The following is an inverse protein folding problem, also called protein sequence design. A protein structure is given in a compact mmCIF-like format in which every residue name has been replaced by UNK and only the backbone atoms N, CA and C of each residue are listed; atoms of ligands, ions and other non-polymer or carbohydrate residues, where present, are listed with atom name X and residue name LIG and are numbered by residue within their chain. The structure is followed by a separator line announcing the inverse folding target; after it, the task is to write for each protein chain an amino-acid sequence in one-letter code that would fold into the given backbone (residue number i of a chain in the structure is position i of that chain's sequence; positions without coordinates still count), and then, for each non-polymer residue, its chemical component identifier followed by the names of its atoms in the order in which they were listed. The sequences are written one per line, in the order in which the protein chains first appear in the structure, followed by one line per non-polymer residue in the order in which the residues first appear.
data_IF_561944831325
#
_entry.id   IF_561944831325
#
_cell.length_a   1.000
_cell.length_b   1.000
_cell.length_c   1.000
_cell.angle_alpha   90.00
_cell.angle_beta   90.00
_cell.angle_gamma   90.00
#
_symmetry.space_group_name_H-M   'P 1'
#
loop_
_entity.id
_entity.type
_entity.pdbx_description
1 polymer ?
#
# COMPACT_ATOMS: atom_id res chain seq x y z
N UNK A 1 6.71 0.56 21.03
CA UNK A 1 6.14 -0.55 20.63
C UNK A 1 7.17 -1.77 19.94
N UNK A 2 7.33 -2.99 20.53
CA UNK A 2 8.39 -3.22 19.72
C UNK A 2 8.06 -4.86 18.61
N UNK A 3 6.72 -4.35 18.61
CA UNK A 3 5.91 -5.80 18.06
C UNK A 3 4.54 -5.26 17.18
N UNK A 4 4.43 -4.69 16.32
CA UNK A 4 3.48 -3.85 15.67
C UNK A 4 3.10 -4.52 14.59
N UNK A 5 1.32 -3.79 14.88
CA UNK A 5 0.41 -5.01 13.93
C UNK A 5 0.27 -3.51 12.19
N UNK A 6 0.81 -4.10 11.13
CA UNK A 6 0.36 -3.80 9.85
C UNK A 6 -0.86 -4.56 9.16
N UNK A 7 -1.12 -3.09 8.38
CA UNK A 7 -2.19 -3.55 6.81
C UNK A 7 -2.16 -2.52 6.39
N UNK A 8 -2.31 -3.02 4.67
CA UNK A 8 -2.65 -2.41 3.70
C UNK A 8 -3.75 -2.45 2.88
N UNK A 9 -4.53 -1.22 2.68
CA UNK A 9 -5.80 -0.98 1.92
C UNK A 9 -4.86 -0.57 0.41
N UNK A 10 -5.65 -1.35 -0.39
CA UNK A 10 -5.01 -1.21 -1.99
C UNK A 10 -6.16 -1.28 -3.15
N UNK A 11 -6.54 -0.05 -3.63
CA UNK A 11 -7.68 0.29 -4.67
C UNK A 11 -6.75 0.15 -5.42
N UNK A 12 -7.63 -0.56 -6.83
CA UNK A 12 -6.74 -0.79 -7.62
C UNK A 12 -8.16 -0.03 -9.47
N UNK A 13 -6.67 0.56 -9.96
CA UNK A 13 -7.95 0.97 -11.66
C UNK A 13 -8.21 0.32 -11.96
N UNK A 14 -9.40 -0.11 -12.82
CA UNK A 14 -9.42 -1.03 -13.73
C UNK A 14 -10.41 -0.60 -14.91
N UNK A 15 -10.43 -0.99 -16.13
CA UNK A 15 -10.75 -0.59 -17.08
C UNK A 15 -11.13 -1.45 -17.88
N UNK A 16 -11.72 -1.82 -19.27
CA UNK A 16 -12.04 -2.81 -20.63
C UNK A 16 -11.35 -2.49 -21.98
N UNK A 17 -10.91 -2.27 -22.68
CA UNK A 17 -11.09 -1.71 -23.81
C UNK A 17 -10.77 -3.03 -25.39
N UNK A 18 -11.12 -2.22 -25.80
CA UNK A 18 -11.30 -2.85 -27.74
C UNK A 18 -10.88 -1.74 -28.70
N UNK A 19 -9.85 -2.60 -29.13
CA UNK A 19 -8.89 -1.58 -30.21
C UNK A 19 -9.00 0.34 -29.50
N UNK A 20 -8.21 -0.03 -28.79
CA UNK A 20 -8.10 1.24 -28.21
C UNK A 20 -9.14 2.07 -27.53
N UNK A 21 -10.52 1.72 -27.68
CA UNK A 21 -11.28 2.52 -27.13
C UNK A 21 -12.02 1.59 -25.71
N UNK A 22 -12.69 2.12 -25.17
CA UNK A 22 -13.37 1.65 -23.97
C UNK A 22 -14.64 0.84 -24.18
N UNK A 23 -14.85 -0.33 -23.71
CA UNK A 23 -15.59 -1.48 -24.33
C UNK A 23 -16.72 -1.78 -23.42
N UNK A 24 -16.58 -1.69 -22.16
CA UNK A 24 -17.24 -1.64 -20.67
C UNK A 24 -17.01 -0.50 -19.73
N UNK A 25 -17.66 -0.29 -19.16
CA UNK A 25 -17.56 0.81 -17.78
C UNK A 25 -16.78 0.27 -17.20
N UNK A 26 -16.12 0.73 -15.82
CA UNK A 26 -15.44 0.48 -14.53
C UNK A 26 -16.57 -0.45 -13.69
N UNK A 27 -17.81 0.06 -13.78
CA UNK A 27 -19.08 -0.95 -12.93
C UNK A 27 -19.19 -2.56 -13.70
N UNK A 28 -19.64 -2.25 -14.99
CA UNK A 28 -19.81 -3.46 -15.68
C UNK A 28 -18.25 -4.79 -15.74
N UNK A 29 -17.04 -4.22 -15.71
CA UNK A 29 -16.19 -4.86 -15.29
C UNK A 29 -16.17 -5.21 -14.23
N UNK A 30 -16.19 -4.13 -13.02
CA UNK A 30 -16.25 -4.80 -11.68
C UNK A 30 -17.40 -6.45 -10.96
N UNK A 31 -17.99 -5.84 -11.59
CA UNK A 31 -19.08 -7.36 -11.94
C UNK A 31 -18.93 -7.86 -12.51
N UNK A 32 -18.20 -8.23 -13.70
CA UNK A 32 -17.37 -9.43 -14.24
C UNK A 32 -16.46 -10.02 -13.20
N UNK A 33 -15.69 -9.19 -12.81
CA UNK A 33 -14.66 -10.05 -11.74
C UNK A 33 -15.03 -10.49 -10.97
N UNK A 34 -15.71 -9.55 -9.93
CA UNK A 34 -16.59 -10.00 -8.50
C UNK A 34 -17.60 -10.77 -8.75
N UNK A 35 -18.02 -11.45 -10.19
CA UNK A 35 -19.22 -12.68 -10.10
C UNK A 35 -18.19 -14.06 -9.00
N UNK A 36 -17.28 -14.27 -9.25
CA UNK A 36 -16.96 -15.48 -8.68
C UNK A 36 -16.34 -15.47 -6.98
N UNK A 37 -16.41 -13.92 -6.71
CA UNK A 37 -16.37 -13.92 -5.33
C UNK A 37 -17.76 -13.37 -5.02
N UNK A 38 -18.76 -13.01 -5.62
CA UNK A 38 -20.09 -13.02 -4.75
C UNK A 38 -20.60 -14.73 -5.14
N UNK A 39 -20.19 -15.52 -5.72
CA UNK A 39 -20.23 -17.06 -5.72
C UNK A 39 -19.38 -17.53 -4.49
N UNK A 40 -18.54 -17.36 -3.78
CA UNK A 40 -17.92 -17.44 -2.86
C UNK A 40 -18.76 -17.02 -0.97
N UNK A 41 -18.98 -15.46 -1.56
CA UNK A 41 -19.50 -15.27 0.06
C UNK A 41 -20.76 -14.24 -0.63
N UNK A 42 -22.17 -14.59 -1.34
CA UNK A 42 -23.03 -14.34 -1.55
C UNK A 42 -23.05 -12.34 -1.55
N UNK A 43 -21.89 -12.18 -1.61
CA UNK A 43 -21.72 -10.58 -1.56
C UNK A 43 -20.72 -10.12 -2.06
N UNK A 44 -20.26 -8.89 -2.81
CA UNK A 44 -18.98 -8.30 -3.21
C UNK A 44 -18.42 -7.72 -2.14
N UNK A 45 -18.53 -8.19 -1.17
CA UNK A 45 -17.67 -7.87 0.19
C UNK A 45 -17.21 -9.07 0.69
N UNK A 46 -16.06 -9.41 0.60
CA UNK A 46 -16.05 -11.20 1.71
C UNK A 46 -14.42 -11.17 2.27
N UNK A 47 -14.35 -11.90 3.29
CA UNK A 47 -13.12 -12.07 3.89
C UNK A 47 -12.85 -13.38 3.30
N UNK A 48 -11.48 -13.34 3.17
CA UNK A 48 -10.75 -15.00 1.88
C UNK A 48 -10.49 -15.69 3.55
N UNK A 49 -9.75 -17.27 3.10
CA UNK A 49 -8.96 -18.09 3.88
C UNK A 49 -7.73 -17.55 4.36
N UNK A 50 -7.19 -16.62 3.57
CA UNK A 50 -5.58 -16.24 3.64
C UNK A 50 -6.33 -14.77 5.22
N UNK A 51 -6.96 -14.78 5.72
CA UNK A 51 -7.79 -13.65 6.30
C UNK A 51 -7.78 -12.57 5.83
N UNK A 52 -7.65 -12.02 5.02
CA UNK A 52 -7.61 -10.96 3.75
C UNK A 52 -8.85 -10.23 3.65
N UNK A 53 -9.69 -9.15 3.01
CA UNK A 53 -10.94 -8.77 2.82
C UNK A 53 -10.61 -8.08 1.38
N UNK A 54 -11.64 -8.62 0.39
CA UNK A 54 -11.51 -8.25 -0.93
C UNK A 54 -13.29 -7.30 -1.50
N UNK A 55 -13.21 -6.67 -2.02
CA UNK A 55 -14.40 -5.87 -1.98
C UNK A 55 -14.26 -4.70 -3.24
N UNK A 56 -15.83 -3.97 -3.49
CA UNK A 56 -15.59 -3.24 -4.10
C UNK A 56 -15.94 -1.98 -3.22
N UNK A 57 -14.96 -0.77 -3.58
CA UNK A 57 -15.01 0.37 -2.88
C UNK A 57 -15.69 1.50 -3.46
N UNK A 58 -15.73 2.56 -3.38
CA UNK A 58 -16.46 3.59 -3.88
C UNK A 58 -15.98 4.36 -5.19
N UNK A 59 -16.56 3.98 -5.89
CA UNK A 59 -16.57 3.74 -7.24
C UNK A 59 -16.44 3.43 -7.98
N UNK A 60 -16.52 1.57 -7.52
CA UNK A 60 -16.37 0.45 -8.35
C UNK A 60 -14.80 -0.04 -7.93
N UNK A 61 -13.93 0.59 -7.61
CA UNK A 61 -12.85 0.04 -7.71
C UNK A 61 -12.92 -1.60 -6.56
N UNK A 62 -11.95 -2.43 -7.38
CA UNK A 62 -11.68 -3.55 -6.68
C UNK A 62 -10.28 -3.09 -5.59
N UNK A 63 -10.72 -3.43 -4.23
CA UNK A 63 -9.89 -3.25 -3.03
C UNK A 63 -9.74 -4.46 -2.53
N UNK A 64 -8.51 -4.87 -2.18
CA UNK A 64 -7.89 -5.54 -1.24
C UNK A 64 -6.94 -4.94 -0.23
N UNK A 65 -8.08 -5.50 1.28
CA UNK A 65 -6.90 -5.03 2.52
C UNK A 65 -6.38 -6.19 2.82
N UNK A 66 -4.90 -6.34 3.20
CA UNK A 66 -4.14 -7.19 3.48
C UNK A 66 -5.03 -7.66 5.12
N UNK A 67 -4.49 -9.20 5.17
CA UNK A 67 -4.71 -9.61 6.59
C UNK A 67 -3.76 -9.11 7.41
N UNK A 68 -3.94 -9.06 8.66
CA UNK A 68 -2.67 -8.15 9.92
C UNK A 68 -1.80 -9.22 10.25
N UNK A 69 -0.66 -8.11 9.54
CA UNK A 69 0.81 -8.70 9.63
C UNK A 69 1.59 -7.75 10.79
N UNK A 70 2.07 -8.83 11.26
CA UNK A 70 3.37 -8.33 12.85
C UNK A 70 4.55 -8.57 12.00
N UNK A 71 4.65 -9.20 11.10
CA UNK A 71 6.16 -8.50 10.13
C UNK A 71 5.52 -8.33 8.46
N UNK A 72 6.96 -6.95 8.33
CA UNK A 72 6.76 -6.58 7.36
C UNK A 72 6.97 -7.19 5.82
N UNK A 73 7.74 -8.16 6.29
CA UNK A 73 8.05 -9.30 4.91
C UNK A 73 6.65 -9.92 4.70
N UNK A 74 6.41 -10.07 5.98
CA UNK A 74 4.74 -10.78 5.92
C UNK A 74 3.65 -10.57 5.29
N UNK A 75 3.81 -8.76 5.46
CA UNK A 75 2.92 -7.61 5.01
C UNK A 75 3.61 -7.89 3.42
N UNK A 76 4.46 -7.68 3.08
CA UNK A 76 4.63 -7.89 1.52
C UNK A 76 4.27 -8.69 0.64
N UNK A 77 4.15 -10.23 1.51
CA UNK A 77 4.05 -11.06 1.06
C UNK A 77 2.35 -11.30 0.72
N UNK A 78 1.63 -10.79 1.56
CA UNK A 78 0.23 -10.59 1.66
C UNK A 78 -0.28 -9.42 0.49
N UNK A 79 0.58 -8.52 0.62
CA UNK A 79 0.38 -7.68 -0.58
C UNK A 79 0.15 -7.97 -2.33
N UNK A 80 1.37 -8.76 -2.01
CA UNK A 80 1.99 -9.21 -3.62
C UNK A 80 0.65 -10.54 -3.72
N UNK A 81 0.01 -11.59 -2.58
CA UNK A 81 -0.70 -12.46 -2.70
C UNK A 81 -2.40 -11.64 -2.90
N UNK A 82 -2.36 -10.61 -2.79
CA UNK A 82 -3.58 -9.68 -2.89
C UNK A 82 -3.44 -9.37 -5.33
N UNK A 83 -2.35 -8.86 -5.49
CA UNK A 83 -2.66 -9.26 -6.34
C UNK A 83 -2.60 -10.09 -7.70
N UNK A 84 -1.72 -11.40 -6.98
CA UNK A 84 -2.29 -12.65 -7.99
C UNK A 84 -3.28 -12.90 -7.63
N UNK A 85 -4.46 -12.91 -7.12
CA UNK A 85 -5.97 -12.91 -6.41
C UNK A 85 -6.59 -12.19 -7.50
N UNK A 86 -6.74 -10.86 -7.49
CA UNK A 86 -6.65 -10.51 -8.55
C UNK A 86 -6.77 -10.40 -9.77
N UNK A 87 -4.95 -10.72 -10.23
CA UNK A 87 -4.61 -11.16 -11.72
C UNK A 87 -5.57 -12.49 -12.15
N UNK A 88 -5.34 -13.30 -11.00
CA UNK A 88 -6.13 -14.50 -11.08
C UNK A 88 -8.27 -14.35 -11.37
N UNK A 89 -8.81 -13.33 -10.59
CA UNK A 89 -9.91 -12.64 -11.09
C UNK A 89 -10.51 -11.96 -12.57
N UNK A 90 -9.01 -11.87 -13.27
CA UNK A 90 -9.19 -11.00 -14.25
C UNK A 90 -9.14 -12.22 -15.21
N UNK A 91 -8.34 -12.89 -15.36
CA UNK A 91 -8.21 -13.82 -16.15
C UNK A 91 -9.31 -14.90 -16.48
N UNK A 92 -10.21 -15.15 -15.60
CA UNK A 92 -11.46 -15.39 -15.22
C UNK A 92 -13.00 -14.93 -16.01
N UNK A 93 -12.31 -13.45 -15.68
CA UNK A 93 -13.14 -12.02 -16.13
C UNK A 93 -12.94 -12.27 -17.84
N UNK A 94 -11.90 -11.99 -18.47
CA UNK A 94 -11.72 -12.31 -19.70
C UNK A 94 -12.01 -13.69 -20.61
N UNK A 95 -12.05 -14.24 -19.80
CA UNK A 95 -12.31 -15.75 -20.64
C UNK A 95 -14.27 -15.89 -20.55
N UNK A 96 -14.62 -15.17 -19.52
CA UNK A 96 -16.27 -15.46 -19.33
C UNK A 96 -16.84 -13.96 -20.18
N UNK A 97 -15.98 -13.09 -20.73
CA UNK A 97 -16.34 -11.87 -21.51
C UNK A 97 -16.18 -13.02 -22.92
N UNK A 98 -15.05 -13.79 -23.50
CA UNK A 98 -14.94 -14.17 -24.95
C UNK A 98 -15.88 -15.30 -24.77
N UNK A 99 -16.49 -15.94 -23.86
CA UNK A 99 -17.39 -17.62 -24.20
C UNK A 99 -19.03 -16.77 -24.15
N UNK A 100 -18.99 -15.19 -23.86
CA UNK A 100 -20.58 -14.62 -24.25
C UNK A 100 -20.11 -13.77 -25.24
N UNK A 101 -18.90 -13.72 -26.06
CA UNK A 101 -18.31 -13.44 -27.25
C UNK A 101 -18.24 -11.51 -27.15
N UNK A 102 -17.75 -11.21 -25.89
CA UNK A 102 -17.72 -10.02 -26.19
C UNK A 102 -16.45 -9.80 -25.80
N UNK A 103 -15.52 -9.06 -27.38
CA UNK A 103 -14.22 -9.18 -27.20
C UNK A 103 -13.80 -7.73 -26.41
N UNK A 104 -12.28 -8.03 -25.76
CA UNK A 104 -12.22 -6.84 -25.00
C UNK A 104 -11.27 -7.33 -24.05
N UNK A 105 -9.95 -6.61 -23.43
CA UNK A 105 -8.90 -6.90 -22.75
C UNK A 105 -9.19 -5.96 -21.25
N UNK A 106 -9.11 -6.72 -20.13
CA UNK A 106 -8.86 -5.98 -19.13
C UNK A 106 -8.10 -5.49 -18.45
N UNK A 107 -7.74 -4.65 -18.21
CA UNK A 107 -6.85 -4.14 -17.45
C UNK A 107 -6.91 -3.62 -15.63
N UNK A 108 -6.20 -4.03 -15.12
CA UNK A 108 -6.10 -3.94 -13.63
C UNK A 108 -4.55 -2.78 -13.76
N UNK A 109 -5.05 -2.04 -12.57
CA UNK A 109 -4.10 -1.27 -12.66
C UNK A 109 -3.11 -0.72 -11.18
N UNK A 110 -2.36 -1.34 -10.10
CA UNK A 110 -1.68 -0.99 -9.27
C UNK A 110 -1.13 0.55 -8.82
N UNK A 111 -1.72 1.91 -8.99
CA UNK A 111 -1.30 3.03 -9.03
C UNK A 111 -2.39 4.18 -8.12
N UNK A 112 -2.92 4.73 -8.18
CA UNK A 112 -3.26 6.15 -7.58
C UNK A 112 -3.97 6.70 -8.73
N UNK A 113 -3.83 6.92 -9.84
CA UNK A 113 -4.54 8.10 -10.77
C UNK A 113 -5.07 7.50 -11.96
N UNK A 114 -6.21 7.82 -12.78
CA UNK A 114 -6.75 7.66 -13.61
C UNK A 114 -6.38 8.72 -14.69
N UNK A 115 -6.56 8.62 -15.77
CA UNK A 115 -6.24 9.49 -17.24
C UNK A 115 -7.38 10.63 -17.30
N UNK A 116 -8.19 10.59 -16.34
CA UNK A 116 -9.37 11.50 -16.34
C UNK A 116 -9.12 12.32 -15.49
N UNK A 117 -8.28 12.12 -13.92
CA UNK A 117 -7.53 12.69 -13.01
C UNK A 117 -8.30 12.35 -11.58
N UNK A 118 -8.90 11.43 -11.88
CA UNK A 118 -9.43 10.88 -10.31
C UNK A 118 -8.36 9.80 -9.65
N UNK A 119 -8.68 9.62 -8.24
CA UNK A 119 -7.58 9.06 -7.45
C UNK A 119 -7.88 8.33 -6.74
N UNK A 120 -7.35 7.15 -6.45
CA UNK A 120 -7.63 6.03 -5.40
C UNK A 120 -6.54 5.90 -4.51
N UNK A 121 -6.33 5.36 -3.09
CA UNK A 121 -5.50 4.87 -2.47
C UNK A 121 -4.66 3.50 -2.64
N UNK A 122 -3.30 3.83 -1.96
CA UNK A 122 -3.22 2.43 -1.01
C UNK A 122 -3.09 3.27 0.41
N UNK A 123 -3.62 3.02 1.40
CA UNK A 123 -4.05 3.35 2.84
C UNK A 123 -2.85 2.29 3.85
N UNK A 124 -2.28 2.96 4.72
CA UNK A 124 -1.37 2.18 5.44
C UNK A 124 -2.08 1.92 6.50
N UNK A 125 -1.99 1.02 7.46
CA UNK A 125 -2.74 1.21 8.83
C UNK A 125 -1.39 0.85 9.48
N UNK A 126 -1.44 1.26 10.85
CA UNK A 126 -0.35 0.73 11.94
C UNK A 126 -0.84 0.92 13.35
N UNK A 127 -1.28 -0.65 13.74
CA UNK A 127 -1.29 -0.55 15.49
C UNK A 127 -0.84 0.45 16.35
N UNK A 128 -1.02 1.77 17.42
CA UNK A 128 -0.23 2.46 18.02
C UNK A 128 -0.95 2.33 19.27
N UNK A 129 -0.23 2.39 20.48
CA UNK A 129 -0.51 2.92 21.99
C UNK A 129 -1.56 3.86 21.92
N UNK A 130 -2.79 3.50 22.51
CA UNK A 130 -3.74 4.71 22.91
C UNK A 130 -3.10 5.80 24.19
N UNK A 131 -2.01 4.91 24.60
CA UNK A 131 -0.65 5.80 25.41
C UNK A 131 -0.10 7.00 24.97
N UNK A 132 -0.43 8.30 25.57
CA UNK A 132 0.21 9.32 24.75
C UNK A 132 -0.22 10.35 24.01
N UNK A 133 -0.05 11.99 23.79
CA UNK A 133 -0.58 12.77 23.24
C UNK A 133 -0.09 12.58 21.39
N UNK A 134 -1.80 12.23 21.14
CA UNK A 134 -1.75 11.85 19.08
C UNK A 134 -1.33 13.12 18.26
N UNK A 135 -1.49 14.28 19.04
CA UNK A 135 -0.89 15.30 18.21
C UNK A 135 0.66 15.15 17.98
N UNK A 136 1.07 15.14 19.39
CA UNK A 136 2.80 15.08 18.89
C UNK A 136 3.46 13.76 18.52
N UNK A 137 2.57 12.57 18.21
CA UNK A 137 2.69 11.57 17.28
C UNK A 137 2.49 11.96 15.41
N UNK A 138 1.49 13.29 15.26
CA UNK A 138 1.40 13.49 13.85
C UNK A 138 2.13 14.89 13.90
N UNK A 139 2.88 15.71 15.13
CA UNK A 139 3.88 16.57 14.57
C UNK A 139 5.37 16.14 14.41
N UNK A 140 5.84 14.91 14.40
CA UNK A 140 6.71 14.18 14.44
C UNK A 140 7.09 13.49 13.15
N UNK A 141 5.70 13.40 13.06
CA UNK A 141 5.04 11.91 11.36
C UNK A 141 4.48 12.78 10.04
N UNK A 142 4.39 14.20 10.34
CA UNK A 142 3.50 14.68 9.20
C UNK A 142 5.21 15.37 8.44
N UNK A 143 6.26 15.79 8.84
CA UNK A 143 7.52 16.16 8.24
C UNK A 143 8.06 14.66 7.32
N UNK A 144 8.19 13.70 8.16
CA UNK A 144 8.17 12.26 7.60
C UNK A 144 7.93 12.09 6.33
N UNK A 145 6.42 12.01 6.56
CA UNK A 145 5.68 11.40 5.84
C UNK A 145 5.64 12.18 4.48
N UNK A 146 5.35 14.05 4.45
CA UNK A 146 5.95 14.02 3.36
C UNK A 146 7.00 14.66 2.57
N UNK A 147 7.77 14.34 3.08
CA UNK A 147 9.40 13.95 2.18
C UNK A 147 9.13 12.41 2.20
N UNK A 148 9.06 11.62 2.78
CA UNK A 148 8.75 9.79 2.55
C UNK A 148 8.98 9.84 1.01
N UNK A 149 8.47 10.49 0.06
CA UNK A 149 7.77 10.16 -1.33
C UNK A 149 9.25 10.12 -1.70
N UNK A 150 10.66 10.89 -1.68
CA UNK A 150 12.08 10.36 -1.94
C UNK A 150 12.21 8.85 -2.14
N UNK A 151 11.75 8.44 -1.35
CA UNK A 151 12.17 6.92 -0.83
C UNK A 151 11.65 5.89 -1.24
N UNK A 152 9.95 6.34 -1.07
CA UNK A 152 8.98 5.53 -1.60
C UNK A 152 8.23 5.61 -2.26
N UNK A 153 7.99 7.05 -3.52
CA UNK A 153 7.37 7.24 -4.57
C UNK A 153 7.23 6.47 -5.08
N UNK A 154 5.98 5.86 -5.93
CA UNK A 154 5.82 5.05 -7.46
C UNK A 154 6.05 5.83 -8.58
N UNK A 155 6.29 7.56 -8.72
CA UNK A 155 6.74 8.09 -9.77
C UNK A 155 5.19 8.69 -10.45
N UNK A 156 5.19 9.57 -10.94
CA UNK A 156 4.51 9.95 -12.12
C UNK A 156 4.56 10.89 -13.52
N UNK A 157 4.56 10.59 -14.92
CA UNK A 157 4.40 11.67 -15.54
C UNK A 157 3.32 12.66 -15.62
N UNK A 158 3.30 13.96 -14.83
CA UNK A 158 2.16 14.71 -14.92
C UNK A 158 2.64 15.82 -15.69
N UNK A 159 1.35 15.68 -16.10
CA UNK A 159 1.12 17.07 -18.06
C UNK A 159 0.74 18.94 -16.85
N UNK A 160 1.82 19.12 -16.96
CA UNK A 160 1.40 20.68 -16.08
C UNK A 160 1.33 21.85 -17.74
N UNK A 161 1.02 22.94 -17.60
CA UNK A 161 0.57 24.27 -18.57
C UNK A 161 2.08 24.48 -18.88
N UNK A 162 3.16 23.82 -18.12
CA UNK A 162 4.37 24.33 -18.64
C UNK A 162 5.19 22.86 -19.64
N UNK A 163 4.27 22.53 -19.25
CA UNK A 163 4.94 20.87 -20.02
C UNK A 163 5.04 19.46 -19.14
N UNK A 164 5.15 18.49 -19.73
CA UNK A 164 5.65 17.47 -18.70
C UNK A 164 6.58 17.13 -17.82
N UNK A 165 6.42 16.70 -16.74
CA UNK A 165 7.58 16.68 -15.43
C UNK A 165 7.40 15.31 -15.12
N UNK A 166 8.09 15.07 -14.88
CA UNK A 166 8.43 13.64 -13.79
C UNK A 166 8.42 13.86 -12.38
N UNK A 167 7.22 13.29 -11.86
CA UNK A 167 7.80 13.54 -10.38
C UNK A 167 7.55 12.64 -9.79
N UNK A 168 7.61 12.45 -7.99
CA UNK A 168 8.16 10.84 -7.02
C UNK A 168 6.84 10.51 -6.99
N UNK A 169 5.89 11.10 -6.70
CA UNK A 169 4.37 10.81 -6.01
C UNK A 169 3.33 11.05 -7.16
N UNK A 170 2.67 10.21 -7.16
CA UNK A 170 1.01 9.87 -7.79
C UNK A 170 -0.14 10.85 -6.90
N UNK A 171 0.12 10.57 -5.56
CA UNK A 171 -0.70 10.93 -4.88
C UNK A 171 -0.21 12.59 -4.54
N UNK A 172 0.35 13.03 -4.10
CA UNK A 172 0.99 14.47 -4.27
C UNK A 172 -0.26 15.82 -4.42
N UNK A 173 -0.71 15.76 -5.66
CA UNK A 173 -1.42 16.50 -5.79
C UNK A 173 -2.80 16.55 -5.47
N UNK A 174 -3.26 15.36 -5.17
CA UNK A 174 -4.51 14.65 -4.34
C UNK A 174 -4.90 15.24 -3.29
N UNK A 175 -3.73 15.12 -2.51
CA UNK A 175 -3.48 15.53 -0.87
C UNK A 175 -4.09 16.92 -0.53
N UNK A 176 -5.09 17.34 0.41
CA UNK A 176 -5.61 18.73 1.02
C UNK A 176 -5.47 18.85 2.28
N UNK A 177 -5.42 18.45 2.78
CA UNK A 177 -5.41 18.38 3.92
C UNK A 177 -3.83 17.76 5.09
N UNK A 178 -3.75 17.96 6.10
CA UNK A 178 -2.69 17.43 7.11
C UNK A 178 -3.31 16.34 7.64
N UNK A 179 -4.47 16.54 8.56
CA UNK A 179 -5.52 15.36 9.65
C UNK A 179 -6.43 15.76 9.17
N UNK A 180 -7.10 14.74 9.00
CA UNK A 180 -8.81 14.71 8.78
C UNK A 180 -9.15 13.43 9.58
N UNK A 181 -10.82 13.36 8.86
CA UNK A 181 -11.48 12.14 9.57
C UNK A 181 -12.11 11.64 8.36
N UNK A 182 -12.26 12.64 7.03
CA UNK A 182 -12.71 12.10 5.94
C UNK A 182 -11.71 11.42 4.69
N UNK A 183 -11.30 10.02 4.18
CA UNK A 183 -11.08 9.88 3.15
C UNK A 183 -10.81 10.18 1.47
N UNK A 184 -11.97 10.52 0.91
CA UNK A 184 -12.27 10.79 0.15
C UNK A 184 -13.06 12.44 -0.26
N UNK A 185 -12.89 13.25 0.62
CA UNK A 185 -13.34 14.93 0.48
C UNK A 185 -12.20 15.62 0.72
N UNK A 186 -11.44 15.46 1.89
CA UNK A 186 -10.71 15.87 2.01
C UNK A 186 -8.83 15.82 2.00
N UNK A 187 -8.86 14.24 1.93
CA UNK A 187 -8.01 13.57 1.40
C UNK A 187 -6.52 14.13 2.88
N UNK A 188 -6.41 13.73 4.11
CA UNK A 188 -5.63 14.27 4.38
C UNK A 188 -4.86 13.33 4.66
N UNK A 189 -2.93 13.66 5.41
CA UNK A 189 -2.38 12.94 5.12
C UNK A 189 -2.14 11.68 6.11
N UNK A 190 -2.67 12.08 7.57
CA UNK A 190 -3.02 11.13 8.40
C UNK A 190 -4.91 11.16 8.65
N UNK A 191 -5.55 10.28 8.55
CA UNK A 191 -6.69 9.96 9.05
C UNK A 191 -6.95 9.65 10.45
N UNK A 192 -8.07 10.41 11.31
CA UNK A 192 -8.29 10.64 12.66
C UNK A 192 -9.53 9.45 12.68
N UNK A 193 -9.51 8.65 11.89
CA UNK A 193 -11.38 7.43 12.24
C UNK A 193 -10.80 6.99 13.27
N UNK A 194 -11.48 7.13 14.22
CA UNK A 194 -11.17 5.92 15.51
C UNK A 194 -12.01 4.51 15.39
N UNK A 195 -11.38 4.01 14.41
CA UNK A 195 -11.57 2.62 14.36
C UNK A 195 -10.66 1.41 14.73
N UNK A 196 -10.06 1.57 15.87
CA UNK A 196 -8.65 0.81 16.01
C UNK A 196 -8.91 -1.05 15.82
N UNK A 197 -10.23 -1.35 14.82
CA UNK A 197 -10.29 -3.05 14.92
C UNK A 197 -9.76 -3.74 16.15
N UNK A 198 -9.18 -3.40 17.61
CA UNK A 198 -9.01 -3.74 18.52
C UNK A 198 -9.35 -3.74 19.83
N UNK A 199 -8.57 -3.54 21.08
CA UNK A 199 -9.22 -3.30 22.35
C UNK A 199 -8.85 -1.36 22.46
N UNK A 200 -10.32 -0.64 22.43
CA UNK A 200 -10.16 0.30 21.85
C UNK A 200 -9.47 1.57 23.09
N UNK A 201 -9.74 0.83 24.37
CA UNK A 201 -8.73 1.23 25.20
C UNK A 201 -7.24 1.56 25.74
N UNK A 202 -6.62 0.47 24.58
CA UNK A 202 -5.65 0.33 24.43
C UNK A 202 -4.62 0.88 23.09
N UNK A 203 -5.73 0.95 22.28
CA UNK A 203 -4.85 0.77 20.80
C UNK A 203 -5.52 2.50 19.90
N UNK A 204 -5.11 2.34 19.32
CA UNK A 204 -5.67 2.92 17.87
C UNK A 204 -5.33 2.29 16.71
N UNK A 205 -5.58 2.77 15.73
CA UNK A 205 -5.43 2.58 14.19
C UNK A 205 -5.13 4.02 13.90
N UNK A 206 -3.61 3.93 13.40
CA UNK A 206 -2.92 5.22 12.51
C UNK A 206 -3.29 4.72 11.16
N UNK A 207 -4.12 5.83 10.43
CA UNK A 207 -4.14 5.09 9.07
C UNK A 207 -4.16 6.23 8.60
N UNK A 208 -2.84 5.82 7.60
CA UNK A 208 -1.78 6.86 6.55
C UNK A 208 -2.35 6.63 5.16
N UNK A 209 -2.67 7.52 4.53
CA UNK A 209 -3.34 7.68 3.34
C UNK A 209 -2.48 8.74 1.67
N UNK A 210 -1.18 8.78 2.33
CA UNK A 210 -0.50 9.61 1.27
C UNK A 210 0.53 9.02 0.55
N UNK A 211 0.65 7.79 0.99
CA UNK A 211 1.47 6.78 0.46
C UNK A 211 0.83 6.50 -0.81
N UNK A 212 1.82 6.03 -1.86
CA UNK A 212 1.36 5.52 -3.27
C UNK A 212 1.56 4.13 -2.94
N UNK A 213 0.66 3.72 -4.08
CA UNK A 213 0.52 1.94 -4.55
C UNK A 213 1.90 1.57 -5.07
N UNK A 214 2.63 0.80 -4.44
CA UNK A 214 4.16 0.52 -5.04
C UNK A 214 3.82 -0.77 -6.12
N UNK A 215 4.46 -1.16 -6.71
CA UNK A 215 4.53 -2.35 -7.63
C UNK A 215 5.90 -2.86 -6.70
N UNK A 216 7.13 -2.65 -6.73
CA UNK A 216 8.06 -2.85 -6.53
C UNK A 216 8.04 -3.46 -4.58
N UNK A 217 8.45 -4.54 -4.32
CA UNK A 217 8.60 -5.48 -3.30
C UNK A 217 9.17 -4.39 -2.10
N UNK A 218 10.59 -4.19 -2.35
CA UNK A 218 11.81 -3.34 -1.98
C UNK A 218 11.09 -1.80 -1.46
N UNK A 219 10.67 -1.47 -2.17
CA UNK A 219 9.70 -0.21 -2.41
C UNK A 219 8.89 -0.26 -0.83
N UNK A 220 7.62 -1.46 -1.24
CA UNK A 220 7.02 -1.54 -0.26
C UNK A 220 7.54 -1.67 1.09
N UNK A 221 8.07 -2.25 1.54
CA UNK A 221 9.18 -2.36 2.68
C UNK A 221 10.33 -1.85 3.17
N UNK A 222 10.28 -0.75 2.58
CA UNK A 222 11.06 0.52 2.63
C UNK A 222 10.03 1.42 3.07
N UNK A 223 8.59 1.40 2.66
CA UNK A 223 7.79 2.55 2.80
C UNK A 223 7.15 2.26 4.19
N UNK A 224 6.91 0.67 4.47
CA UNK A 224 6.18 0.66 5.95
C UNK A 224 7.44 0.50 7.07
N UNK A 225 8.39 0.00 6.37
CA UNK A 225 9.98 -0.30 7.40
C UNK A 225 10.04 0.73 8.23
N UNK A 226 10.29 1.85 7.25
CA UNK A 226 10.56 3.50 7.63
C UNK A 226 9.62 3.79 8.32
N UNK A 227 8.69 4.01 8.35
CA UNK A 227 7.35 4.37 9.08
C UNK A 227 7.10 4.00 10.82
N UNK A 228 7.47 2.36 10.45
CA UNK A 228 7.43 1.24 11.72
C UNK A 228 8.44 1.84 12.79
N UNK A 229 9.75 2.46 12.36
CA UNK A 229 10.93 2.43 12.86
C UNK A 229 10.61 3.99 13.43
N UNK A 230 10.13 5.04 12.65
CA UNK A 230 9.88 6.13 13.14
C UNK A 230 8.73 6.40 14.48
N UNK A 231 7.50 5.30 14.14
CA UNK A 231 6.71 5.06 15.00
C UNK A 231 7.57 4.54 16.34
N UNK A 232 8.37 3.75 16.24
CA UNK A 232 8.68 3.37 17.66
C UNK A 232 9.46 4.28 18.09
N UNK A 233 10.36 5.07 17.25
CA UNK A 233 11.15 6.09 18.05
C UNK A 233 10.02 7.05 18.54
N UNK A 234 9.15 7.20 18.35
CA UNK A 234 8.25 8.80 18.65
C UNK A 234 7.64 7.99 20.22
N UNK A 235 7.30 6.47 20.20
CA UNK A 235 6.88 5.65 21.44
C UNK A 235 7.96 5.37 22.33
N UNK A 236 9.19 5.50 22.12
CA UNK A 236 10.24 5.03 22.67
C UNK A 236 10.73 6.85 23.42
N UNK A 237 10.14 7.66 22.89
CA UNK A 237 10.10 9.09 23.53
C UNK A 237 11.63 9.93 23.07
N UNK A 238 12.10 9.13 21.93
CA UNK A 238 13.61 9.59 20.62
C UNK A 238 13.16 11.16 20.61
N UNK A 239 14.27 12.13 21.44
CA UNK A 239 14.35 13.73 21.04
C UNK A 239 14.47 14.15 19.52
N UNK A 240 13.50 14.49 18.88
CA UNK A 240 13.72 14.79 17.42
C UNK A 240 13.68 16.35 17.10
N UNK A 241 14.65 16.78 16.54
CA UNK A 241 14.51 18.40 15.92
C UNK A 241 12.69 18.56 15.34
N UNK A 242 12.53 19.57 15.69
CA UNK A 242 11.46 20.35 15.31
C UNK A 242 11.37 20.33 13.58
N UNK A 243 10.71 19.96 12.95
CA UNK A 243 10.62 19.85 11.86
C UNK A 243 9.54 20.31 11.03
N UNK A 244 8.73 20.68 12.03
CA UNK A 244 6.81 21.01 11.55
C UNK A 244 6.60 22.05 10.33
N UNK A 245 6.29 21.57 8.82
CA UNK A 245 5.96 22.27 8.42
C UNK A 245 5.10 23.11 8.53
N UNK A 246 5.61 24.72 7.58
CA UNK A 246 4.52 25.56 7.71
C UNK A 246 3.04 25.06 7.03
N UNK A 247 3.78 24.88 5.75
CA UNK A 247 2.09 24.42 4.91
C UNK A 247 2.47 23.03 4.26
N UNK A 248 1.92 22.17 5.14
CA UNK A 248 2.33 20.15 5.04
C UNK A 248 1.82 20.21 3.36
N UNK A 249 0.75 21.12 2.81
CA UNK A 249 -0.04 20.62 2.20
C UNK A 249 0.24 21.30 0.39
N UNK A 250 1.66 22.51 0.90
CA UNK A 250 2.33 22.95 -0.07
C UNK A 250 3.30 22.31 -0.29
N UNK A 251 4.22 22.07 0.66
CA UNK A 251 5.56 21.50 1.11
C UNK A 251 5.09 19.59 0.10
N UNK A 252 4.02 19.24 0.54
CA UNK A 252 3.85 17.99 -0.24
C UNK A 252 3.75 17.89 -2.15
N UNK A 253 3.48 18.60 -1.97
CA UNK A 253 3.57 19.06 -3.99
C UNK A 253 4.82 19.80 -4.10
N UNK A 254 5.39 20.68 -3.30
CA UNK A 254 6.23 21.12 -3.68
C UNK A 254 7.70 19.88 -3.94
N UNK A 255 8.11 19.09 -3.16
CA UNK A 255 8.07 17.74 -2.85
C UNK A 255 8.38 17.02 -4.31
N UNK A 256 7.17 16.72 -4.67
CA UNK A 256 6.86 15.62 -5.34
C UNK A 256 7.47 16.14 -6.63
N UNK A 257 7.59 17.57 -7.25
CA UNK A 257 8.05 18.26 -7.99
C UNK A 257 9.61 18.10 -8.09
N UNK A 258 10.46 17.72 -7.10
CA UNK A 258 12.00 17.96 -7.62
C UNK A 258 11.88 16.39 -7.09
N UNK A 259 12.35 15.56 -7.98
CA UNK A 259 13.40 14.46 -7.76
C UNK A 259 14.70 14.71 -6.91
N UNK A 260 15.21 15.31 -7.06
CA UNK A 260 16.57 15.98 -6.39
C UNK A 260 16.52 15.63 -5.06
N UNK A 261 15.36 16.20 -4.37
CA UNK A 261 15.64 16.47 -2.84
C UNK A 261 15.86 17.75 -2.50
N UNK A 262 16.33 18.73 -3.40
CA UNK A 262 16.66 20.22 -3.25
C UNK A 262 16.42 21.47 -2.51
N UNK A 263 15.00 21.05 -2.71
CA UNK A 263 14.00 21.93 -3.29
C UNK A 263 14.13 22.36 -1.83
N UNK A 264 13.77 23.43 -1.37
CA UNK A 264 13.23 24.22 0.21
C UNK A 264 12.01 24.18 0.31
N UNK A 265 11.79 23.99 1.47
CA UNK A 265 10.07 23.81 1.97
C UNK A 265 10.22 24.79 3.67
N UNK A 266 9.21 25.49 3.64
CA UNK A 266 9.46 26.19 5.09
C UNK A 266 9.02 25.41 6.34
N UNK A 267 9.78 25.79 7.08
CA UNK A 267 9.01 25.07 8.62
C UNK A 267 8.57 26.43 9.15
N UNK A 268 7.93 25.74 10.45
CA UNK A 268 6.87 26.94 10.94
C UNK A 268 7.98 27.88 12.14
N UNK A 269 9.24 27.41 12.59
CA UNK A 269 10.05 28.19 12.59
C UNK A 269 10.55 28.89 11.70
N UNK A 270 9.89 28.89 10.81
CA UNK A 270 10.90 30.49 9.21
C UNK A 270 11.92 30.10 8.62
N UNK A 271 12.49 28.67 9.51
CA UNK A 271 13.61 28.31 8.74
C UNK A 271 13.30 27.38 7.06
N UNK A 272 13.82 27.25 6.46
CA UNK A 272 14.43 26.37 5.49
C UNK A 272 14.80 25.50 5.04
N UNK A 273 14.43 24.47 4.73
CA UNK A 273 14.70 22.87 4.69
C UNK A 273 14.70 22.06 3.35
N UNK A 274 15.67 21.50 2.83
CA UNK A 274 14.82 20.22 1.63
C UNK A 274 14.22 19.00 2.34
N UNK A 275 13.79 18.55 1.39
CA UNK A 275 13.12 17.03 1.68
C UNK A 275 14.42 16.05 1.99
N UNK A 276 15.71 16.32 1.12
CA UNK A 276 16.60 15.40 1.57
C UNK A 276 17.28 15.82 2.86
N UNK A 277 17.70 16.92 3.54
CA UNK A 277 17.48 16.99 4.50
C UNK A 277 17.12 16.64 6.03
N UNK A 278 15.63 17.12 5.55
CA UNK A 278 14.78 16.11 6.50
C UNK A 278 14.94 14.99 6.86
N UNK A 279 14.97 13.82 5.55
CA UNK A 279 14.81 12.44 5.51
C UNK A 279 16.57 12.28 6.13
N UNK A 280 17.14 13.06 6.02
CA UNK A 280 18.51 12.36 6.45
C UNK A 280 18.72 12.54 8.13
N UNK A 281 17.78 13.51 8.49
CA UNK A 281 18.17 14.04 10.03
C UNK A 281 17.03 12.56 10.49
N UNK A 282 15.95 12.42 9.83
CA UNK A 282 15.28 11.30 10.37
C UNK A 282 16.29 9.77 10.30
N UNK A 283 16.69 9.47 9.10
CA UNK A 283 17.41 8.74 8.74
C UNK A 283 18.82 8.15 10.12
N UNK A 284 19.39 9.27 9.81
CA UNK A 284 20.32 9.46 11.19
C UNK A 284 19.78 9.18 12.54
N UNK A 285 18.70 9.47 12.88
CA UNK A 285 17.69 9.07 14.23
C UNK A 285 17.72 7.40 14.10
N UNK A 286 17.13 7.16 13.08
CA UNK A 286 16.82 5.93 12.94
C UNK A 286 17.74 5.00 13.10
N UNK A 287 19.38 5.19 12.77
CA UNK A 287 20.14 4.15 12.88
C UNK A 287 20.60 4.80 13.97
N UNK A 288 20.51 5.80 15.00
CA UNK A 288 21.12 5.71 15.98
C UNK A 288 20.15 5.07 17.19
N UNK A 289 18.51 4.53 16.85
CA UNK A 289 18.00 3.68 17.40
C UNK A 289 17.79 2.39 17.24
N UNK A 290 18.17 1.86 15.95
CA UNK A 290 18.12 0.15 15.82
C UNK A 290 18.98 -0.12 15.82
N UNK A 291 20.48 0.95 16.06
CA UNK A 291 21.64 0.14 16.93
C UNK A 291 22.07 -0.11 18.34
N UNK A 292 21.24 0.91 19.09
CA UNK A 292 21.28 0.75 20.35
C UNK A 292 20.07 -0.04 21.06
N UNK A 293 18.80 -0.24 20.08
CA UNK A 293 17.85 -1.12 20.40
C UNK A 293 18.21 -2.75 19.93
N UNK A 294 19.21 -3.16 19.78
CA UNK A 294 20.16 -4.16 18.80
C UNK A 294 18.74 -4.65 17.66
N UNK A 295 18.36 -4.11 17.18
CA UNK A 295 16.88 -3.91 16.09
C UNK A 295 16.71 -5.54 15.59
N UNK A 296 16.08 -5.67 14.66
CA UNK A 296 16.07 -7.37 13.69
C UNK A 296 16.58 -6.86 12.41
N UNK A 297 16.86 -8.06 11.48
CA UNK A 297 17.41 -7.88 10.18
C UNK A 297 17.02 -7.23 9.52
N UNK A 298 14.85 -6.97 9.51
CA UNK A 298 14.33 -6.10 8.64
C UNK A 298 14.69 -4.97 8.63
N UNK A 299 14.46 -4.99 10.37
CA UNK A 299 14.85 -3.06 10.73
C UNK A 299 16.21 -2.46 10.30
N UNK A 300 17.68 -3.65 10.48
CA UNK A 300 18.67 -2.94 9.73
C UNK A 300 18.77 -2.65 8.11
N UNK A 301 17.85 -4.05 7.93
CA UNK A 301 17.69 -4.21 6.28
C UNK A 301 16.92 -2.71 5.63
N UNK A 302 16.15 -2.27 6.71
CA UNK A 302 15.29 -0.76 6.31
C UNK A 302 15.81 0.29 6.25
N UNK A 303 16.84 0.45 7.28
CA UNK A 303 18.03 1.54 7.62
C UNK A 303 19.25 1.61 6.53
N UNK A 304 19.47 0.57 6.62
CA UNK A 304 20.51 0.36 5.17
C UNK A 304 20.29 0.74 3.49
N UNK A 305 18.79 0.22 3.42
CA UNK A 305 18.33 0.62 2.32
C UNK A 305 17.47 2.11 2.06
N UNK A 306 17.35 2.75 3.40
CA UNK A 306 16.78 4.36 3.22
C UNK A 306 18.36 5.23 3.12
N UNK A 307 19.54 4.82 4.03
CA UNK A 307 20.58 5.12 3.36
C UNK A 307 21.30 4.92 2.38
N UNK A 308 20.81 3.77 1.41
CA UNK A 308 21.68 4.12 -0.05
C UNK A 308 20.76 4.76 -0.87
N UNK A 309 19.28 4.65 -0.75
CA UNK A 309 18.69 5.80 -1.76
C UNK A 309 18.79 7.26 -1.43
N UNK A 310 18.97 7.86 -0.06
CA UNK A 310 19.25 9.25 0.46
C UNK A 310 20.85 9.26 -0.58
N UNK A 311 21.56 8.56 -0.33
CA UNK A 311 23.02 8.47 -0.76
C UNK A 311 22.59 8.66 -2.51
N UNK A 312 22.10 8.03 -3.26
CA UNK A 312 21.76 7.83 -4.37
C UNK A 312 21.10 9.51 -5.10
N UNK A 313 20.09 9.60 -4.23
CA UNK A 313 19.51 10.71 -4.62
C UNK A 313 20.58 12.04 -4.36
N UNK A 314 21.28 12.40 -3.39
CA UNK A 314 22.06 13.41 -2.86
C UNK A 314 23.40 13.44 -4.33
N UNK A 315 23.83 12.15 -4.38
CA UNK A 315 24.52 11.81 -5.52
C UNK A 315 24.45 12.73 -6.68
N UNK A 316 23.18 12.35 -6.83
CA UNK A 316 22.46 12.30 -8.31
C UNK A 316 22.46 10.50 -9.46
N UNK A 317 23.04 9.72 -8.97
CA UNK A 317 23.35 8.26 -9.27
C UNK A 317 22.55 7.52 -8.76
N UNK A 318 21.39 7.88 -9.43
CA UNK A 318 19.96 6.47 -8.92
C UNK A 318 20.39 5.16 -9.43
N UNK A 319 21.49 4.58 -10.24
CA UNK A 319 21.77 3.20 -10.77
C UNK A 319 21.78 2.28 -9.20
N UNK A 320 22.56 2.18 -8.26
CA UNK A 320 22.60 2.00 -7.53
C UNK A 320 21.60 1.17 -6.83
N UNK A 321 20.18 2.00 -6.79
CA UNK A 321 18.73 1.71 -6.52
C UNK A 321 17.86 1.30 -7.45
N UNK A 322 17.96 1.67 -9.03
CA UNK A 322 17.21 1.21 -10.01
C UNK A 322 16.42 -0.10 -9.93
N UNK A 323 16.55 -0.96 -9.38
CA UNK A 323 15.97 -2.22 -9.02
C UNK A 323 14.73 -2.44 -7.93
N UNK A 324 15.21 -1.17 -7.02
CA UNK A 324 14.35 -1.73 -5.54
C UNK A 324 13.41 -0.38 -5.38
N UNK A 325 13.56 0.90 -6.46
CA UNK A 325 12.54 2.01 -6.06
C UNK A 325 11.94 2.51 -6.75
N UNK A 326 10.66 2.37 -7.14
CA UNK A 326 9.67 2.60 -8.00
C UNK A 326 9.96 3.72 -8.78
N UNK A 327 10.00 4.65 -8.42
CA UNK A 327 10.16 5.73 -9.25
C UNK A 327 11.56 5.84 -9.82
N UNK A 328 12.50 5.41 -9.53
CA UNK A 328 13.87 4.82 -10.01
C UNK A 328 13.28 4.05 -11.29
N UNK A 329 13.17 3.22 -10.96
CA UNK A 329 12.83 1.88 -11.89
C UNK A 329 12.22 2.36 -12.86
N UNK A 330 10.86 2.78 -12.35
CA UNK A 330 10.39 3.94 -13.98
C UNK A 330 10.99 4.72 -14.19
N UNK A 331 11.66 5.84 -14.13
CA UNK A 331 12.20 7.04 -14.77
C UNK A 331 13.34 6.24 -15.48
N UNK A 332 13.98 5.08 -14.82
CA UNK A 332 15.07 4.41 -16.06
C UNK A 332 14.42 3.95 -17.27
N UNK A 333 13.46 3.64 -17.06
CA UNK A 333 12.44 2.74 -18.05
C UNK A 333 12.40 3.54 -18.86
N UNK A 334 11.27 5.47 -18.62
CA UNK A 334 11.44 6.02 -19.31
C UNK A 334 12.48 6.46 -20.22
N UNK A 335 13.43 6.88 -19.45
CA UNK A 335 14.58 7.63 -20.03
C UNK A 335 15.18 6.73 -21.00
N UNK A 336 15.32 5.37 -20.92
CA UNK A 336 15.92 4.38 -22.03
C UNK A 336 14.98 4.75 -22.89
N UNK A 337 14.09 4.59 -23.10
CA UNK A 337 12.69 4.59 -23.94
C UNK A 337 12.78 5.98 -24.71
N UNK A 338 12.74 7.09 -24.29
CA UNK A 338 12.81 8.61 -24.68
C UNK A 338 14.28 8.33 -25.52
N UNK A 339 15.27 8.14 -25.00
CA UNK A 339 16.87 8.32 -25.44
C UNK A 339 16.60 7.11 -26.89
N UNK A 340 16.41 6.05 -26.78
CA UNK A 340 15.86 5.04 -27.62
C UNK A 340 15.20 5.59 -28.98
N UNK A 341 14.14 6.36 -29.04
CA UNK A 341 13.05 7.15 -30.13
C UNK A 341 13.33 8.11 -29.99
N UNK A 342 14.14 8.87 -29.39
CA UNK A 342 14.44 10.29 -29.51
C UNK A 342 13.03 10.68 -29.37
N UNK A 343 12.12 10.88 -27.93
CA UNK A 343 10.70 10.92 -27.69
C UNK A 343 10.92 12.00 -26.05
N UNK A 344 10.14 13.24 -26.38
CA UNK A 344 9.54 13.98 -25.21
C UNK A 344 8.94 13.53 -24.17
N UNK A 345 9.42 14.07 -22.80
CA UNK A 345 8.42 13.66 -21.62
C UNK A 345 6.89 13.97 -22.09
N UNK A 346 6.73 14.65 -23.27
CA UNK A 346 5.47 14.87 -23.19
C UNK A 346 4.63 14.18 -23.84
N UNK A 347 5.70 13.13 -24.60
CA UNK A 347 4.54 12.09 -25.87
C UNK A 347 3.73 11.19 -25.57
N UNK A 348 2.57 11.07 -25.59
CA UNK A 348 1.57 10.31 -25.25
C UNK A 348 2.16 8.93 -24.79
N UNK A 349 3.03 8.27 -26.07
CA UNK A 349 4.05 6.83 -25.36
C UNK A 349 4.55 6.69 -24.17
N UNK A 350 4.87 8.03 -23.28
CA UNK A 350 5.82 7.52 -22.52
C UNK A 350 4.50 8.02 -21.47
N UNK A 351 3.02 8.74 -21.72
CA UNK A 351 1.99 8.27 -20.83
C UNK A 351 1.51 7.24 -20.66
N UNK A 352 1.53 6.25 -21.81
CA UNK A 352 1.24 5.04 -22.01
C UNK A 352 2.16 4.45 -21.03
N UNK A 353 3.28 4.58 -20.85
CA UNK A 353 4.32 3.46 -20.04
C UNK A 353 4.44 3.96 -18.72
N UNK A 354 3.79 5.12 -18.22
CA UNK A 354 3.44 5.46 -17.01
C UNK A 354 2.60 4.64 -16.06
N UNK A 355 1.42 4.61 -17.00
CA UNK A 355 0.13 3.38 -16.51
C UNK A 355 0.65 2.20 -16.97
N UNK A 356 1.15 1.88 -17.89
CA UNK A 356 1.74 0.45 -18.43
C UNK A 356 2.61 -0.26 -17.30
N UNK A 357 2.88 0.62 -16.66
CA UNK A 357 4.19 -0.05 -15.23
C UNK A 357 3.54 -0.65 -14.22
N UNK A 358 1.76 -0.09 -14.01
CA UNK A 358 1.36 -0.47 -13.13
C UNK A 358 0.53 -1.51 -13.36
N UNK A 359 0.26 -2.47 -14.77
CA UNK A 359 -0.75 -3.37 -14.54
C UNK A 359 -0.10 -4.40 -13.99
N UNK A 360 -1.10 -5.16 -13.41
CA UNK A 360 -0.88 -6.35 -12.52
C UNK A 360 -0.74 -7.55 -13.21
N UNK A 361 -1.37 -7.89 -14.47
CA UNK A 361 -1.04 -8.41 -15.79
C UNK A 361 0.48 -9.29 -16.19
N UNK A 362 0.97 -9.99 -15.26
CA UNK A 362 2.92 -10.04 -15.29
C UNK A 362 2.90 -10.27 -16.76
N UNK A 363 2.50 -11.04 -17.58
CA UNK A 363 3.07 -11.22 -19.12
C UNK A 363 2.35 -10.07 -20.42
N UNK A 364 2.41 -8.67 -19.33
CA UNK A 364 1.91 -7.51 -20.39
C UNK A 364 2.47 -6.29 -19.49
N UNK A 365 2.37 -5.74 -18.21
CA UNK A 365 2.54 -5.01 -17.29
C UNK A 365 4.44 -4.73 -17.51
N UNK A 366 4.64 -3.60 -17.30
CA UNK A 366 5.90 -3.39 -17.63
C UNK A 366 6.80 -3.87 -16.26
N UNK A 367 6.30 -3.29 -15.09
CA UNK A 367 6.86 -3.79 -13.89
C UNK A 367 7.12 -5.50 -14.11
N UNK A 368 5.73 -6.16 -13.98
CA UNK A 368 5.62 -7.66 -14.29
C UNK A 368 7.00 -8.28 -15.21
N UNK A 369 7.03 -7.46 -16.58
CA UNK A 369 8.05 -7.43 -17.52
C UNK A 369 9.57 -7.69 -16.73
N UNK A 370 9.90 -6.59 -16.34
CA UNK A 370 11.41 -6.12 -15.05
C UNK A 370 11.36 -7.43 -14.32
N UNK A 371 9.98 -8.07 -13.76
CA UNK A 371 10.64 -8.87 -12.33
C UNK A 371 10.82 -10.58 -13.31
N UNK A 372 10.32 -10.36 -14.51
CA UNK A 372 10.40 -12.01 -15.48
C UNK A 372 12.37 -12.12 -15.71
N UNK A 373 12.72 -10.70 -16.15
CA UNK A 373 13.85 -10.57 -16.50
C UNK A 373 15.03 -10.74 -15.22
N UNK A 374 14.37 -10.73 -14.17
CA UNK A 374 15.49 -10.34 -12.93
C UNK A 374 16.05 -8.61 -13.21
N UNK A 375 15.03 -7.78 -13.41
CA UNK A 375 15.88 -6.46 -13.48
C UNK A 375 14.93 -5.61 -12.49
N UNK A 376 14.47 -6.31 -11.49
CA UNK A 376 13.96 -5.64 -10.45
C UNK A 376 14.20 -6.76 -9.01
N UNK A 377 14.24 -6.31 -8.35
CA UNK A 377 15.25 -7.16 -6.57
C UNK A 377 13.59 -7.41 -5.73
N UNK A 378 13.87 -8.52 -4.85
CA UNK A 378 12.64 -9.35 -4.27
C UNK A 378 12.62 -9.23 -2.76
N UNK A 379 11.63 -9.68 -2.19
CA UNK A 379 11.39 -9.86 -0.65
C UNK A 379 11.44 -10.94 -0.68
N UNK A 380 9.88 -11.38 -1.35
CA UNK A 380 9.34 -12.50 -0.78
C UNK A 380 9.33 -13.42 -2.32
N UNK A 381 9.71 -14.68 -1.97
CA UNK A 381 9.76 -15.37 -3.19
C UNK A 381 8.01 -16.14 -3.74
N UNK A 382 8.18 -16.61 -4.96
CA UNK A 382 7.28 -17.39 -5.36
C UNK A 382 6.00 -18.30 -4.82
N UNK A 383 6.88 -18.95 -3.96
CA UNK A 383 6.27 -19.84 -3.05
C UNK A 383 5.93 -19.46 -2.06
N UNK A 384 6.37 -18.42 -1.31
CA UNK A 384 6.02 -17.20 -0.34
C UNK A 384 4.77 -16.68 -0.50
N UNK A 385 5.02 -16.52 -1.71
CA UNK A 385 3.45 -15.33 -2.08
C UNK A 385 2.30 -16.41 -2.69
N UNK A 386 2.71 -17.72 -3.45
CA UNK A 386 1.67 -18.54 -3.29
C UNK A 386 1.16 -19.10 -2.20
N UNK A 387 1.52 -18.95 -1.06
CA UNK A 387 1.27 -19.85 0.23
C UNK A 387 0.07 -18.81 1.10
N UNK A 388 0.66 -17.51 0.73
CA UNK A 388 0.14 -15.96 1.15
C UNK A 388 -1.30 -16.14 0.52
N UNK A 389 -1.78 -16.48 -0.47
CA UNK A 389 -2.66 -16.27 -0.99
C UNK A 389 -4.13 -17.11 -0.08
N UNK A 390 -3.69 -18.59 0.38
CA UNK A 390 -4.56 -19.00 1.42
C UNK A 390 -4.06 -19.14 2.76
N UNK A 391 -2.95 -19.05 2.72
CA UNK A 391 -2.60 -19.43 4.40
C UNK A 391 -2.62 -18.20 5.09
N UNK A 392 -3.42 -17.39 6.17
CA UNK A 392 -3.08 -16.39 6.75
C UNK A 392 -1.75 -15.82 7.81
N UNK A 393 -1.29 -15.16 7.91
CA UNK A 393 -0.41 -14.81 8.89
C UNK A 393 -0.27 -15.69 10.16
N UNK A 394 0.42 -16.34 10.58
CA UNK A 394 0.15 -17.55 11.63
C UNK A 394 0.31 -17.39 12.77
N UNK A 395 0.99 -15.45 13.34
CA UNK A 395 1.14 -14.66 14.51
C UNK A 395 0.30 -14.23 14.95
N UNK A 396 -0.66 -13.72 14.11
CA UNK A 396 -1.56 -12.80 14.34
C UNK A 396 -3.22 -13.26 14.13
N UNK A 397 -4.15 -12.75 14.82
CA UNK A 397 -5.54 -12.82 14.53
C UNK A 397 -6.05 -13.13 13.62
N UNK A 398 -4.83 -12.99 12.31
CA UNK A 398 -5.70 -13.48 10.88
C UNK A 398 -5.96 -14.63 10.89
N UNK A 399 -4.87 -15.79 11.64
CA UNK A 399 -4.97 -17.17 11.43
C UNK A 399 -6.35 -17.73 12.10
N UNK A 400 -7.01 -16.80 13.41
CA UNK A 400 -8.06 -17.51 13.70
C UNK A 400 -9.16 -17.18 12.96
N UNK A 401 -9.61 -16.02 12.08
CA UNK A 401 -10.26 -16.02 11.38
C UNK A 401 -9.93 -16.42 10.23
N UNK A 402 -8.78 -16.69 9.24
CA UNK A 402 -8.79 -17.84 8.22
C UNK A 402 -8.84 -19.33 8.40
N UNK A 403 -8.56 -19.80 9.35
CA UNK A 403 -9.00 -21.00 10.15
C UNK A 403 -10.34 -21.63 10.39
N UNK A 404 -11.19 -19.88 10.75
CA UNK A 404 -12.89 -20.05 11.02
C UNK A 404 -13.66 -19.72 9.49
N UNK A 405 -13.20 -19.39 8.36
CA UNK A 405 -13.53 -18.82 7.29
C UNK A 405 -13.37 -20.55 6.17
N UNK A 406 -11.87 -20.79 6.72
CA UNK A 406 -11.34 -22.59 5.99
C UNK A 406 -12.72 -23.70 6.19
N UNK A 407 -13.15 -23.79 7.81
CA UNK A 407 -13.88 -25.23 8.10
C UNK A 407 -15.35 -24.34 8.09
N UNK A 408 -15.88 -23.26 7.85
CA UNK A 408 -17.13 -23.09 7.82
C UNK A 408 -17.37 -23.69 6.04
N UNK A 409 -16.45 -23.07 5.45
CA UNK A 409 -16.72 -23.13 3.87
C UNK A 409 -16.93 -24.40 3.14
N UNK A 410 -15.91 -25.59 3.92
CA UNK A 410 -15.18 -26.92 4.20
C UNK A 410 -16.46 -27.90 4.58
N UNK A 411 -17.33 -27.25 5.38
CA UNK A 411 -18.36 -27.51 6.27
C UNK A 411 -20.06 -27.00 5.65
N UNK A 412 -20.05 -26.00 4.83
CA UNK A 412 -21.06 -25.77 3.75
C UNK A 412 -21.92 -24.78 5.00
N UNK A 413 -21.32 -24.51 6.14
CA UNK A 413 -22.28 -23.71 6.98
C UNK A 413 -22.41 -22.01 6.43
N UNK A 414 -23.28 -21.58 7.04
CA UNK A 414 -23.43 -20.27 6.41
C UNK A 414 -22.43 -19.28 8.12
N UNK A 415 -21.92 -18.24 7.60
CA UNK A 415 -21.26 -17.54 8.88
C UNK A 415 -21.20 -15.89 8.63
N UNK A 416 -20.61 -15.19 9.24
CA UNK A 416 -20.51 -13.74 9.52
C UNK A 416 -18.73 -13.58 10.17
N UNK A 417 -18.48 -12.60 9.28
CA UNK A 417 -17.00 -12.10 9.88
C UNK A 417 -16.81 -10.83 9.62
N UNK A 418 -15.87 -10.48 10.56
CA UNK A 418 -15.51 -8.95 10.49
C UNK A 418 -14.47 -8.97 11.01
N UNK A 419 -13.22 -7.88 11.12
CA UNK A 419 -12.00 -8.06 11.67
C UNK A 419 -11.50 -8.57 13.09
N UNK A 420 -12.93 -8.58 13.69
CA UNK A 420 -13.21 -8.71 15.24
C UNK A 420 -13.84 -9.58 15.58
N UNK A 421 -14.95 -9.98 14.83
CA UNK A 421 -16.30 -10.81 14.91
C UNK A 421 -16.04 -11.81 14.51
N UNK A 422 -16.18 -13.25 14.57
CA UNK A 422 -16.61 -14.44 14.08
C UNK A 422 -17.63 -15.09 14.56
N UNK A 423 -18.83 -15.19 13.84
CA UNK A 423 -20.25 -15.96 13.79
C UNK A 423 -20.88 -16.87 12.92
N UNK A 424 -21.19 -17.42 13.34
CA UNK A 424 -22.35 -18.74 12.97
C UNK A 424 -23.85 -18.42 12.72
N UNK A 425 -24.31 -18.10 11.42
CA UNK A 425 -25.43 -17.95 11.41
C UNK A 425 -26.77 -18.82 11.56
N UNK A 426 -26.37 -20.10 11.75
CA UNK A 426 -27.66 -21.33 11.81
C UNK A 426 -27.92 -21.40 13.32
N UNK A 427 -27.22 -21.06 14.29
CA UNK A 427 -27.09 -21.22 15.88
C UNK A 427 -26.71 -19.85 16.62
N UNK A 428 -28.30 -19.70 17.36
CA UNK A 428 -28.40 -18.40 18.73
C UNK A 428 -26.77 -18.64 18.99
N UNK A 429 -26.64 -17.16 19.66
CA UNK A 429 -25.33 -16.96 20.16
C UNK A 429 -23.76 -17.38 19.88
N UNK A 430 -23.23 -17.85 19.11
CA UNK A 430 -22.46 -18.18 19.15
C UNK A 430 -21.29 -17.11 17.82
N UNK A 431 -21.66 -15.91 18.69
CA UNK A 431 -20.22 -15.08 18.33
C UNK A 431 -19.10 -15.11 19.40
N UNK A 432 -17.92 -14.83 18.60
CA UNK A 432 -16.83 -14.77 19.32
C UNK A 432 -16.03 -13.70 18.83
N UNK A 433 -15.65 -12.88 20.48
CA UNK A 433 -14.59 -11.75 19.75
C UNK A 433 -13.14 -11.77 20.17
N UNK A 434 -12.64 -10.91 18.98
CA UNK A 434 -11.30 -11.78 19.04
C UNK A 434 -10.40 -10.28 18.67
N UNK A 435 -10.22 -9.83 20.11
CA UNK A 435 -10.26 -8.12 19.88
C UNK A 435 -8.44 -7.83 20.06
N UNK A 436 -7.78 -8.68 20.68
CA UNK A 436 -6.27 -8.59 20.30
C UNK A 436 -6.25 -9.35 19.42
N UNK A 437 -5.09 -8.50 18.44
CA UNK A 437 -4.44 -8.23 16.94
C UNK A 437 -3.65 -9.38 17.17
N UNK A 438 -2.88 -9.53 17.78
CA UNK A 438 -1.68 -10.32 18.55
C UNK A 438 -1.68 -11.42 18.75
N UNK A 439 -3.31 -11.94 19.20
CA UNK A 439 -3.26 -13.60 19.54
C UNK A 439 -3.92 -14.06 18.13
N UNK A 440 -3.13 -15.41 18.55
CA UNK A 440 -3.19 -16.43 17.20
C UNK A 440 -3.74 -17.95 17.23
N UNK A 441 -3.86 -17.66 18.97
CA UNK A 441 -4.69 -19.05 19.29
C UNK A 441 -5.63 -18.53 20.44
N UNK A 442 -7.12 -19.03 20.18
CA UNK A 442 -8.07 -18.76 21.12
C UNK A 442 -8.96 -19.97 21.14
N UNK A 443 -9.17 -20.79 22.17
CA UNK A 443 -10.03 -21.93 22.84
C UNK A 443 -11.28 -21.42 22.13
N UNK A 444 -12.04 -19.95 22.86
CA UNK A 444 -13.58 -19.99 22.21
C UNK A 444 -13.42 -19.89 20.72
N UNK A 445 -12.37 -19.85 19.95
CA UNK A 445 -12.60 -20.08 18.10
C UNK A 445 -12.34 -21.45 18.05
N UNK A 446 -11.43 -22.23 18.91
CA UNK A 446 -11.29 -23.67 18.25
C UNK A 446 -12.42 -24.42 18.71
N UNK A 447 -13.27 -24.15 20.09
CA UNK A 447 -14.80 -24.72 20.10
C UNK A 447 -15.75 -24.45 19.58
N UNK A 448 -15.49 -23.03 18.57
CA UNK A 448 -16.51 -22.54 17.63
C UNK A 448 -16.48 -23.37 16.62
N UNK A 449 -15.34 -23.87 16.15
CA UNK A 449 -14.74 -24.26 14.72
C UNK A 449 -14.99 -26.13 14.92
N UNK A 450 -14.98 -26.08 16.02
CA UNK A 450 -15.17 -27.80 16.20
C UNK A 450 -16.50 -28.39 16.47
N UNK A 451 -17.74 -27.22 16.57
CA UNK A 451 -19.11 -27.06 16.64
C UNK A 451 -19.51 -27.12 15.13
N UNK A 452 -19.35 -26.87 13.94
CA UNK A 452 -19.42 -26.89 13.11
C UNK A 452 -19.43 -28.53 11.89
#
# INVERSE_FOLDING_TARGET
MERRIFGLETEYGVTCTYRGQRRLSPDEVARYLFRRVVSWGRSSNVFLRNGARLYLDVGSHPEYATPECDSVVDLVAHDRAGERILEGLLVDAEKRLHDEGIAGEIYLFKNNTDSAGNSYGCHENYLVSRHGEFGRLADVLIPFLVTRQLICGAGKVLQTPRGAVYCLSQRAEHIWEGVSSATTRSRPIINTRDEPHADAERYRRLHVIVGDSNMNEVTTLLKVGSADIVLRMIEAGVVMRDLSLENPIRAIREVSHDITGRRKVRLASGKEVSALEIQQEYLAKATEFVERRGGDQTAKRVVELWGRVLRAVETGDLEPVSREIDWVSKLRLIERYQRKHDLPLSHPRVAQMDLAYHDLRRGRGLYGLLERRGQVDRVATDPEIFEAKETPPQTTRARLRGEFIRHAQEKRRDFTVDWVHLKLNDQAQRTVLCKDPFRAYDERVERLIASM
#
